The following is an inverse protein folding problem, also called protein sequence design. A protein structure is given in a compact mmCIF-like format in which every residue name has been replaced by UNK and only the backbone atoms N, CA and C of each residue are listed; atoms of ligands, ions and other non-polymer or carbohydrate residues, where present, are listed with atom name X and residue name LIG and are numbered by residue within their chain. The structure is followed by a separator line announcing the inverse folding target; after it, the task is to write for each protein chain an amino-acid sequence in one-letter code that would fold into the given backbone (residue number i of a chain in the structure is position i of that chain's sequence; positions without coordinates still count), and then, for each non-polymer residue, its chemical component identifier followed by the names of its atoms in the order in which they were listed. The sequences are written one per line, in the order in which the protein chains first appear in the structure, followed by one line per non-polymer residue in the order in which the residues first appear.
data_IF_591900426792
#
_entry.id   IF_591900426792
#
_cell.length_a   1.000
_cell.length_b   1.000
_cell.length_c   1.000
_cell.angle_alpha   90.00
_cell.angle_beta   90.00
_cell.angle_gamma   90.00
#
_symmetry.space_group_name_H-M   'P 1'
#
loop_
_entity.id
_entity.type
_entity.pdbx_description
1 polymer ?
#
# COMPACT_ATOMS: atom_id res chain seq x y z
N UNK A 1 15.21 0.74 7.55
CA UNK A 1 13.78 0.98 6.30
C UNK A 1 12.86 -0.10 6.40
N UNK A 2 13.10 -1.47 5.40
CA UNK A 2 12.15 -2.23 5.97
C UNK A 2 11.25 -3.01 6.85
N UNK A 3 11.80 -2.68 8.27
CA UNK A 3 11.59 -3.10 9.56
C UNK A 3 9.45 -2.27 9.95
N UNK A 4 10.52 -1.20 9.21
CA UNK A 4 9.26 -0.03 9.47
C UNK A 4 8.01 0.46 9.19
N UNK A 5 8.57 -0.16 7.33
CA UNK A 5 7.37 -0.65 6.40
C UNK A 5 6.87 -2.15 7.24
N UNK A 6 7.33 -3.10 7.42
CA UNK A 6 6.53 -3.97 7.86
C UNK A 6 5.86 -4.10 9.01
N UNK A 7 6.18 -3.42 9.77
CA UNK A 7 5.32 -2.57 11.51
C UNK A 7 4.02 -1.79 10.96
N UNK A 8 4.20 -0.94 9.55
CA UNK A 8 2.94 -0.25 9.08
C UNK A 8 2.12 -1.17 8.34
N UNK A 9 2.55 -2.14 7.81
CA UNK A 9 2.08 -3.13 7.54
C UNK A 9 0.71 -3.71 8.20
N UNK A 10 1.57 -3.95 9.16
CA UNK A 10 0.68 -5.12 10.38
C UNK A 10 0.11 -3.87 10.83
N UNK A 11 0.45 -3.10 11.69
CA UNK A 11 -0.93 -2.03 12.02
C UNK A 11 -1.96 -1.50 10.85
N UNK A 12 -2.04 -1.55 9.92
CA UNK A 12 -3.07 -1.23 9.05
C UNK A 12 -3.81 -2.52 8.97
N UNK A 13 -3.21 -4.13 8.77
CA UNK A 13 -4.35 -5.25 8.82
C UNK A 13 -4.90 -5.17 10.39
N UNK A 14 -4.52 -4.87 11.57
CA UNK A 14 -4.32 -5.15 13.14
C UNK A 14 -5.71 -4.00 12.66
N UNK A 15 -5.59 -2.83 12.37
CA UNK A 15 -6.44 -1.53 12.43
C UNK A 15 -8.38 -2.68 11.72
N UNK A 16 -7.61 -2.81 10.25
CA UNK A 16 -9.19 -3.62 9.56
C UNK A 16 -9.81 -4.63 10.86
N UNK A 17 -9.20 -5.53 11.00
CA UNK A 17 -9.53 -6.56 12.23
C UNK A 17 -10.30 -5.76 12.99
N UNK A 18 -9.97 -5.03 14.14
CA UNK A 18 -10.26 -4.22 15.05
C UNK A 18 -11.35 -3.25 14.65
N UNK A 19 -11.81 -3.20 13.15
CA UNK A 19 -12.93 -2.56 12.72
C UNK A 19 -13.95 -3.90 12.83
N UNK A 20 -13.39 -4.75 12.28
CA UNK A 20 -14.60 -6.14 12.15
C UNK A 20 -15.13 -6.74 13.37
N UNK A 21 -14.17 -5.97 14.49
CA UNK A 21 -14.57 -6.28 16.08
C UNK A 21 -14.12 -7.93 16.16
N UNK A 22 -13.40 -8.62 15.00
CA UNK A 22 -12.52 -9.53 15.43
C UNK A 22 -11.60 -9.86 16.62
N UNK A 23 -11.62 -10.81 17.02
CA UNK A 23 -10.47 -11.84 17.87
C UNK A 23 -9.00 -12.38 16.70
N UNK A 24 -7.92 -12.53 17.40
CA UNK A 24 -6.97 -13.45 16.78
C UNK A 24 -7.65 -15.09 16.57
N UNK A 25 -8.15 -15.28 17.59
CA UNK A 25 -8.46 -16.86 17.70
C UNK A 25 -10.21 -17.29 16.53
N UNK A 26 -10.79 -16.03 16.91
CA UNK A 26 -12.42 -15.94 16.07
C UNK A 26 -11.93 -15.54 14.00
N UNK A 27 -11.01 -15.42 13.96
CA UNK A 27 -10.14 -15.16 12.38
C UNK A 27 -9.81 -16.40 12.34
N UNK A 28 -9.16 -17.24 12.81
CA UNK A 28 -8.39 -18.44 12.91
C UNK A 28 -9.58 -19.62 12.67
N UNK A 29 -10.77 -19.07 13.95
CA UNK A 29 -11.75 -20.11 13.70
C UNK A 29 -12.30 -19.82 12.05
N UNK A 30 -13.22 -18.90 11.76
CA UNK A 30 -13.94 -18.48 10.42
C UNK A 30 -12.71 -18.69 9.26
N UNK A 31 -11.30 -18.61 9.35
CA UNK A 31 -10.69 -18.49 7.89
C UNK A 31 -10.10 -20.38 8.06
N UNK A 32 -10.66 -21.10 8.64
CA UNK A 32 -10.66 -22.62 8.81
C UNK A 32 -9.51 -23.18 9.17
N UNK A 33 -8.92 -22.19 10.41
CA UNK A 33 -7.60 -22.31 10.39
C UNK A 33 -6.24 -21.85 9.12
N UNK A 34 -6.90 -21.37 8.28
CA UNK A 34 -5.79 -21.09 7.40
C UNK A 34 -4.75 -19.44 7.76
N UNK A 35 -5.80 -18.96 8.48
CA UNK A 35 -4.74 -17.60 9.57
C UNK A 35 -4.59 -18.12 10.66
N UNK A 36 -3.49 -18.92 10.81
CA UNK A 36 -3.24 -19.07 12.49
C UNK A 36 -3.42 -17.48 13.67
N UNK A 37 -4.10 -17.59 14.34
CA UNK A 37 -4.08 -16.60 15.57
C UNK A 37 -2.27 -16.00 15.77
N UNK A 38 -1.36 -16.84 15.91
CA UNK A 38 -0.37 -16.49 16.25
C UNK A 38 0.59 -16.38 15.60
N UNK A 39 0.28 -16.79 14.23
CA UNK A 39 1.10 -15.98 12.73
C UNK A 39 0.33 -15.15 12.40
N UNK A 40 -0.99 -14.77 12.63
CA UNK A 40 -1.56 -13.38 12.07
C UNK A 40 -0.65 -11.84 13.04
N UNK A 41 -1.03 -12.61 14.34
CA UNK A 41 -0.27 -11.75 15.49
C UNK A 41 1.40 -11.80 14.87
N UNK A 42 2.35 -12.79 14.83
CA UNK A 42 3.30 -11.77 13.89
C UNK A 42 3.66 -10.95 12.74
N UNK A 43 2.64 -11.21 12.22
CA UNK A 43 2.27 -10.01 10.95
C UNK A 43 2.19 -8.82 12.12
N UNK A 44 1.03 -8.67 12.46
CA UNK A 44 0.65 -7.22 13.13
C UNK A 44 1.09 -6.70 13.65
N UNK A 45 2.30 -7.45 14.22
CA UNK A 45 3.50 -6.70 15.12
C UNK A 45 4.54 -6.29 13.78
N UNK A 46 4.81 -6.64 12.76
CA UNK A 46 5.24 -6.68 11.87
C UNK A 46 6.94 -7.42 12.11
N UNK A 47 6.70 -8.39 13.03
CA UNK A 47 7.87 -9.14 13.45
C UNK A 47 8.31 -10.36 12.10
N UNK A 48 7.22 -10.41 11.46
CA UNK A 48 7.37 -11.41 10.05
C UNK A 48 7.03 -10.49 9.07
N UNK A 49 7.60 -10.63 7.58
CA UNK A 49 7.03 -10.12 6.34
C UNK A 49 5.87 -11.10 5.80
N UNK A 50 4.98 -10.29 5.73
CA UNK A 50 3.51 -10.99 5.15
C UNK A 50 4.08 -11.45 3.32
N UNK A 51 3.81 -12.27 2.81
CA UNK A 51 4.15 -11.95 1.27
C UNK A 51 2.43 -11.86 0.55
N UNK A 52 3.00 -11.31 -0.41
CA UNK A 52 1.96 -10.90 -1.85
C UNK A 52 0.71 -11.63 -1.99
N UNK A 53 0.79 -12.78 -1.68
CA UNK A 53 -0.30 -13.75 -2.26
C UNK A 53 -1.41 -14.19 -0.70
N UNK A 54 -0.29 -14.04 -0.10
CA UNK A 54 -1.24 -14.27 1.47
C UNK A 54 -1.72 -12.85 1.81
N UNK A 55 -1.49 -12.20 1.72
CA UNK A 55 -2.19 -10.36 2.16
C UNK A 55 -3.20 -10.85 1.23
N UNK A 56 -3.07 -11.23 -0.29
CA UNK A 56 -4.75 -11.42 -1.21
C UNK A 56 -5.73 -11.91 -0.84
N UNK A 57 -4.97 -12.92 -0.03
CA UNK A 57 -6.24 -13.68 0.24
C UNK A 57 -6.99 -13.27 2.04
N UNK A 58 -5.79 -12.70 2.94
CA UNK A 58 -6.60 -11.91 3.76
C UNK A 58 -7.47 -10.70 3.40
N UNK A 59 -7.18 -10.15 2.20
CA UNK A 59 -7.67 -9.15 1.74
C UNK A 59 -8.97 -9.88 1.65
N UNK A 60 -9.49 -10.74 0.30
CA UNK A 60 -10.68 -11.18 0.42
C UNK A 60 -11.47 -11.80 1.46
N UNK A 61 -10.44 -12.22 2.47
CA UNK A 61 -11.91 -12.73 3.71
C UNK A 61 -12.09 -11.57 4.80
N UNK A 62 -11.20 -10.43 4.39
CA UNK A 62 -11.88 -9.51 5.26
C UNK A 62 -13.13 -8.60 4.02
N UNK A 63 -12.77 -8.67 3.06
CA UNK A 63 -13.69 -7.99 2.23
C UNK A 63 -13.11 -6.70 1.86
N UNK A 64 -12.03 -6.67 1.94
CA UNK A 64 -11.18 -5.18 1.68
C UNK A 64 -10.03 -5.32 0.79
N UNK A 65 -9.85 -4.52 -0.04
CA UNK A 65 -9.44 -4.00 -1.41
C UNK A 65 -7.51 -4.48 -1.14
N UNK A 66 -6.59 -4.42 -1.70
CA UNK A 66 -4.96 -5.15 -0.94
C UNK A 66 -4.61 -3.67 -0.95
N UNK A 67 -5.16 -2.92 -1.60
CA UNK A 67 -4.14 -1.58 -1.36
C UNK A 67 -4.71 -0.74 0.22
N UNK A 68 -5.64 -1.07 0.52
CA UNK A 68 -6.09 -1.36 1.93
C UNK A 68 -5.74 -1.35 2.92
N UNK A 69 -5.06 -2.59 2.60
CA UNK A 69 -4.14 -3.43 3.58
C UNK A 69 -2.94 -2.69 3.76
N UNK A 70 -1.93 -1.93 2.61
CA UNK A 70 -0.94 -1.48 2.62
C UNK A 70 -0.72 0.16 3.45
N UNK A 71 0.02 0.25 3.63
CA UNK A 71 0.15 1.77 4.66
C UNK A 71 0.07 2.50 3.00
N UNK A 72 -0.44 3.44 3.40
CA UNK A 72 -0.36 4.93 2.25
C UNK A 72 0.96 5.50 2.02
N UNK A 73 1.17 5.33 1.00
CA UNK A 73 2.78 5.74 0.84
C UNK A 73 3.38 7.26 1.56
N UNK A 74 4.14 7.26 1.99
CA UNK A 74 4.99 8.06 2.33
C UNK A 74 6.11 8.66 1.62
N UNK A 75 5.73 8.06 0.06
CA UNK A 75 6.36 8.33 -0.69
C UNK A 75 6.35 9.82 -1.47
N UNK A 76 7.42 10.33 -1.98
CA UNK A 76 6.44 11.45 -2.75
C UNK A 76 5.72 11.62 -3.16
N UNK A 77 4.55 12.27 -3.28
CA UNK A 77 3.48 12.61 -3.98
C UNK A 77 3.10 12.61 -5.23
N UNK A 78 3.54 11.63 -6.33
CA UNK A 78 3.30 11.48 -7.64
C UNK A 78 1.74 11.94 -7.46
N UNK A 79 1.76 13.23 -8.25
CA UNK A 79 0.32 13.36 -8.51
C UNK A 79 -0.82 13.20 -9.02
N UNK A 80 -1.20 11.52 -8.78
CA UNK A 80 -2.28 10.89 -8.55
C UNK A 80 -3.02 11.13 -7.86
N UNK A 81 -3.84 12.11 -7.95
CA UNK A 81 -5.62 12.14 -7.42
C UNK A 81 -6.39 11.43 -7.84
N UNK A 82 -6.39 9.96 -7.32
CA UNK A 82 -7.41 9.01 -7.38
C UNK A 82 -9.05 10.41 -6.48
N UNK A 83 -9.24 11.03 -7.30
CA UNK A 83 -10.66 11.42 -7.32
C UNK A 83 -10.59 12.92 -6.95
N UNK A 84 -10.58 13.57 -7.83
CA UNK A 84 -10.87 15.22 -7.86
C UNK A 84 -11.75 16.32 -9.18
N UNK A 85 -13.31 15.41 -9.68
CA UNK A 85 -13.79 16.26 -10.23
C UNK A 85 -14.17 17.30 -9.13
N UNK A 86 -13.85 18.39 -9.19
CA UNK A 86 -14.31 19.68 -8.71
C UNK A 86 -13.40 20.95 -8.59
N UNK A 87 -13.17 21.85 -8.88
CA UNK A 87 -13.16 22.94 -8.86
C UNK A 87 -12.64 23.40 -7.74
N UNK A 88 -11.20 23.91 -7.56
CA UNK A 88 -10.77 25.19 -6.51
C UNK A 88 -9.83 26.42 -7.50
N UNK A 89 -10.56 26.99 -7.49
CA UNK A 89 -10.45 28.55 -8.25
C UNK A 89 -8.51 29.09 -7.63
N UNK A 90 -7.41 29.49 -8.62
CA UNK A 90 -6.35 29.80 -8.29
C UNK A 90 -6.47 31.06 -7.44
N UNK A 91 -5.66 30.49 -6.18
CA UNK A 91 -5.16 32.18 -5.63
C UNK A 91 -3.47 31.88 -5.54
N UNK A 92 -3.45 33.01 -6.47
CA UNK A 92 -2.19 33.52 -6.68
C UNK A 92 -1.39 33.90 -5.09
N UNK A 93 -0.37 33.79 -4.88
CA UNK A 93 0.95 34.06 -4.22
C UNK A 93 1.85 32.96 -3.36
N UNK A 94 2.41 31.99 -3.72
CA UNK A 94 3.94 32.05 -3.13
C UNK A 94 4.18 31.18 -3.42
N UNK A 95 5.26 31.69 -4.12
CA UNK A 95 7.26 31.74 -4.69
C UNK A 95 7.51 29.82 -4.46
N UNK A 96 6.98 29.26 -5.06
CA UNK A 96 7.49 27.92 -5.05
C UNK A 96 7.62 27.39 -6.90
N UNK A 97 8.75 27.48 -7.55
CA UNK A 97 8.50 26.97 -8.85
C UNK A 97 8.40 25.40 -8.54
N UNK A 98 7.43 24.75 -8.49
CA UNK A 98 6.63 23.90 -8.89
C UNK A 98 7.26 23.59 -10.28
N UNK A 99 8.47 22.61 -10.63
CA UNK A 99 9.10 22.79 -11.15
C UNK A 99 7.65 21.77 -12.44
N UNK A 100 7.61 21.65 -13.55
CA UNK A 100 6.54 21.25 -14.14
C UNK A 100 6.60 19.83 -14.45
N UNK A 101 5.48 19.03 -14.26
CA UNK A 101 6.11 17.16 -14.18
C UNK A 101 6.58 17.14 -15.39
N UNK A 102 7.86 16.85 -15.20
CA UNK A 102 8.60 16.24 -16.67
C UNK A 102 7.66 14.42 -16.79
N UNK A 103 7.04 15.14 -17.94
CA UNK A 103 7.06 13.43 -18.71
C UNK A 103 7.76 12.98 -19.33
N UNK A 104 8.07 11.53 -18.74
CA UNK A 104 9.05 10.76 -19.72
C UNK A 104 8.16 9.99 -20.41
N UNK A 105 8.26 10.06 -21.41
CA UNK A 105 7.80 8.78 -22.66
C UNK A 105 8.62 8.20 -22.78
N UNK A 106 8.41 7.40 -22.28
CA UNK A 106 8.63 5.70 -21.98
C UNK A 106 8.91 4.82 -23.51
N UNK A 107 7.97 5.51 -24.49
CA UNK A 107 7.47 4.62 -25.65
C UNK A 107 8.86 5.16 -26.70
N UNK A 108 9.34 6.25 -26.42
CA UNK A 108 10.83 6.36 -26.75
C UNK A 108 12.03 6.17 -26.41
N UNK A 109 11.80 4.93 -25.33
CA UNK A 109 13.22 4.24 -24.83
C UNK A 109 13.48 3.00 -25.50
N UNK A 110 12.52 2.84 -25.96
CA UNK A 110 13.20 1.29 -27.49
C UNK A 110 13.44 1.97 -28.74
N UNK A 111 13.70 3.39 -28.86
CA UNK A 111 14.03 3.70 -29.80
C UNK A 111 15.96 4.00 -29.31
N UNK A 112 16.07 4.06 -28.06
CA UNK A 112 17.81 4.50 -27.47
C UNK A 112 18.57 3.20 -27.87
N UNK A 113 19.31 3.00 -28.89
CA UNK A 113 20.62 2.48 -28.98
C UNK A 113 21.69 3.10 -27.91
N UNK A 114 22.06 2.37 -26.54
CA UNK A 114 22.58 2.77 -25.93
C UNK A 114 23.77 1.32 -25.49
N UNK A 115 24.81 1.54 -25.35
CA UNK A 115 26.24 0.76 -25.15
C UNK A 115 25.85 -0.64 -23.92
N UNK A 116 24.77 -0.32 -23.49
CA UNK A 116 24.40 -1.32 -22.14
C UNK A 116 23.81 -2.69 -22.48
N UNK A 117 24.20 -3.11 -23.71
CA UNK A 117 23.25 -4.59 -23.85
C UNK A 117 24.38 -5.78 -24.36
N UNK A 118 25.68 -5.76 -23.37
CA UNK A 118 26.70 -6.70 -23.86
C UNK A 118 26.80 -6.91 -22.42
#
# INVERSE_FOLDING_TARGET
MTQDYSKRVGERIRSIRRQKRLSLQEVEAASNQEFKASVLGAYERGERAISVPRLQRLSRFYNVPADQLLPADAGPSFGVNAGDEGAAELDDRSGRATADPITIDLTQLASLSGPEAE
#
